data_IF_506354773393
#
_entry.id   IF_506354773393
#
_cell.length_a   1.000
_cell.length_b   1.000
_cell.length_c   1.000
_cell.angle_alpha   90.00
_cell.angle_beta   90.00
_cell.angle_gamma   90.00
#
_symmetry.space_group_name_H-M   'P 1'
#
loop_
_entity.id
_entity.type
_entity.pdbx_description
1 polymer ?
#
# COMPACT_ATOMS: atom_id res chain seq x y z
N UNK A 1 -6.23 10.15 -17.20
CA UNK A 1 -6.61 11.87 -16.55
C UNK A 1 -7.41 11.63 -15.53
N UNK A 2 -7.09 12.46 -14.27
CA UNK A 2 -7.38 12.38 -13.11
C UNK A 2 -9.36 12.32 -13.37
N UNK A 3 -10.14 11.98 -12.08
CA UNK A 3 -11.20 12.00 -12.13
C UNK A 3 -11.87 12.71 -10.92
N UNK A 4 -13.00 13.35 -11.68
CA UNK A 4 -13.16 14.11 -10.14
C UNK A 4 -14.34 13.54 -9.36
N UNK A 5 -14.18 13.95 -8.03
CA UNK A 5 -14.72 13.28 -6.99
C UNK A 5 -16.17 13.63 -7.05
N UNK A 6 -17.22 13.60 -6.53
CA UNK A 6 -18.82 14.28 -6.02
C UNK A 6 -18.55 15.78 -5.44
N UNK A 7 -17.06 16.15 -4.86
CA UNK A 7 -17.13 17.30 -4.49
C UNK A 7 -16.61 18.47 -5.21
N UNK A 8 -16.41 17.68 -6.63
CA UNK A 8 -15.40 18.45 -7.64
C UNK A 8 -14.15 18.29 -7.74
N UNK A 9 -13.26 17.81 -6.91
CA UNK A 9 -11.62 17.29 -6.66
C UNK A 9 -11.51 16.94 -7.49
N UNK A 10 -10.04 16.79 -7.62
CA UNK A 10 -9.62 16.19 -8.61
C UNK A 10 -8.59 14.99 -7.57
N UNK A 11 -8.85 13.73 -7.99
CA UNK A 11 -8.23 12.55 -7.66
C UNK A 11 -7.75 11.55 -8.58
N UNK A 12 -6.65 10.95 -8.30
CA UNK A 12 -6.25 9.94 -9.29
C UNK A 12 -6.03 8.74 -8.71
N UNK A 13 -6.34 7.35 -9.78
CA UNK A 13 -6.75 6.41 -9.45
C UNK A 13 -5.54 5.33 -9.79
N UNK A 14 -4.85 4.75 -9.22
CA UNK A 14 -3.30 4.14 -9.21
C UNK A 14 -3.40 2.30 -8.55
N UNK A 15 -2.33 2.26 -9.53
CA UNK A 15 -2.22 0.27 -9.15
C UNK A 15 -1.09 -0.06 -8.50
N UNK A 16 -0.67 -1.34 -7.65
CA UNK A 16 0.60 -1.32 -8.38
C UNK A 16 1.19 -2.33 -8.79
N UNK A 17 2.34 -1.89 -9.58
CA UNK A 17 3.22 -2.51 -10.59
C UNK A 17 2.92 -3.94 -10.28
N UNK A 18 3.01 -4.67 -9.14
CA UNK A 18 2.71 -6.02 -8.76
C UNK A 18 1.86 -6.81 -9.32
N UNK A 19 0.32 -5.39 -9.52
CA UNK A 19 -0.91 -6.45 -10.54
C UNK A 19 -0.79 -7.01 -11.56
N UNK A 20 0.29 -6.50 -12.52
CA UNK A 20 0.29 -7.05 -13.64
C UNK A 20 1.67 -7.69 -13.42
N UNK A 21 2.20 -8.80 -12.64
CA UNK A 21 3.64 -8.88 -12.67
C UNK A 21 3.25 -10.55 -12.90
N UNK A 22 2.47 -11.45 -12.77
CA UNK A 22 2.13 -12.44 -12.62
C UNK A 22 0.48 -12.95 -13.18
N UNK A 23 0.63 -14.12 -13.82
CA UNK A 23 -0.01 -15.04 -14.09
C UNK A 23 -0.64 -16.09 -13.30
N UNK A 24 -2.21 -16.70 -13.38
CA UNK A 24 -2.18 -18.28 -12.77
C UNK A 24 -1.26 -19.12 -13.28
N UNK A 25 -0.75 -19.58 -14.86
CA UNK A 25 0.19 -20.12 -15.48
C UNK A 25 1.61 -20.32 -15.08
N UNK A 26 1.71 -19.17 -14.00
CA UNK A 26 3.24 -18.87 -13.79
C UNK A 26 4.14 -17.49 -14.91
N UNK A 27 3.21 -17.55 -16.28
CA UNK A 27 4.04 -16.43 -16.82
C UNK A 27 4.50 -14.81 -16.45
N UNK A 28 5.02 -14.79 -16.32
CA UNK A 28 5.73 -13.00 -15.65
C UNK A 28 5.52 -12.23 -17.24
N UNK A 29 5.40 -10.94 -16.81
CA UNK A 29 4.98 -10.10 -17.03
C UNK A 29 6.22 -9.04 -16.91
N UNK A 30 6.88 -7.86 -18.16
CA UNK A 30 7.74 -7.08 -17.50
C UNK A 30 7.21 -5.75 -16.82
N UNK A 31 7.88 -4.79 -16.28
CA UNK A 31 7.81 -3.84 -15.98
C UNK A 31 6.97 -2.65 -17.15
N UNK A 32 7.77 -2.56 -17.97
CA UNK A 32 7.60 -1.83 -19.18
C UNK A 32 6.15 -2.77 -19.62
N UNK A 33 5.67 -4.07 -19.85
CA UNK A 33 5.04 -4.42 -20.58
C UNK A 33 3.43 -3.82 -19.30
N UNK A 34 3.67 -4.09 -17.96
CA UNK A 34 2.71 -3.07 -16.95
C UNK A 34 2.56 -1.74 -17.01
N UNK A 35 3.14 -1.05 -18.15
CA UNK A 35 3.51 0.26 -17.86
C UNK A 35 2.11 0.72 -19.20
N UNK A 36 2.31 -0.39 -20.37
CA UNK A 36 1.95 -0.09 -21.60
C UNK A 36 -0.04 -0.98 -20.93
N UNK A 37 0.05 -1.74 -19.86
CA UNK A 37 -1.06 -2.54 -19.19
C UNK A 37 -1.82 -1.33 -18.77
N UNK A 38 -1.72 -1.10 -18.22
CA UNK A 38 -2.38 0.29 -16.90
C UNK A 38 -2.49 1.64 -17.66
N UNK A 39 -1.97 2.15 -18.90
CA UNK A 39 -2.08 3.50 -19.26
C UNK A 39 -3.52 2.45 -20.22
N UNK A 40 -3.06 1.88 -20.67
CA UNK A 40 -4.45 0.83 -21.77
C UNK A 40 -5.86 0.71 -21.13
N UNK A 41 -5.99 0.20 -19.35
CA UNK A 41 -6.59 0.41 -19.19
C UNK A 41 -7.12 1.46 -18.00
N UNK A 42 -6.93 2.88 -18.81
CA UNK A 42 -6.82 4.16 -18.04
C UNK A 42 -6.31 4.10 -17.03
N UNK A 43 -5.82 3.67 -16.34
CA UNK A 43 -5.21 4.30 -15.04
C UNK A 43 -4.33 5.78 -15.33
N UNK A 44 -4.59 5.92 -14.10
CA UNK A 44 -3.76 7.40 -13.94
C UNK A 44 -2.17 7.94 -13.47
N UNK A 45 -2.04 6.79 -12.89
CA UNK A 45 -0.44 6.41 -12.10
C UNK A 45 -0.16 4.88 -11.55
N UNK A 46 0.70 4.57 -11.19
CA UNK A 46 0.91 3.28 -10.54
C UNK A 46 1.75 3.54 -9.04
N UNK A 47 1.50 2.54 -8.25
CA UNK A 47 2.09 2.46 -7.03
C UNK A 47 3.75 1.07 -7.57
N UNK A 48 4.72 1.80 -7.40
CA UNK A 48 5.95 0.73 -7.75
C UNK A 48 6.22 -0.20 -6.48
N UNK A 49 5.67 -1.44 -6.73
CA UNK A 49 6.15 -2.09 -5.44
C UNK A 49 7.60 -2.35 -5.82
N UNK A 50 8.81 -2.56 -4.83
CA UNK A 50 10.13 -2.84 -4.45
C UNK A 50 9.83 -4.06 -3.61
N UNK A 51 8.85 -4.78 -3.47
CA UNK A 51 8.99 -5.76 -2.62
C UNK A 51 9.77 -7.12 -3.15
N UNK A 52 10.64 -7.33 -4.07
CA UNK A 52 11.39 -8.17 -4.49
C UNK A 52 12.73 -7.78 -4.48
N UNK A 53 13.06 -6.07 -4.23
CA UNK A 53 14.25 -5.69 -4.31
C UNK A 53 15.66 -6.19 -3.44
N UNK A 54 16.76 -7.07 -4.03
CA UNK A 54 18.04 -7.22 -3.43
C UNK A 54 18.79 -6.15 -2.38
N UNK A 55 19.09 -6.33 -1.44
CA UNK A 55 20.13 -5.26 -1.29
C UNK A 55 21.15 -4.41 -1.64
N UNK A 56 22.09 -5.05 -2.40
CA UNK A 56 23.04 -4.88 -3.43
C UNK A 56 22.59 -4.19 -4.36
N UNK A 57 21.44 -3.59 -4.65
CA UNK A 57 21.26 -3.22 -5.89
C UNK A 57 21.95 -3.17 -6.87
N UNK A 58 21.37 -4.09 -7.78
CA UNK A 58 22.05 -4.55 -9.35
C UNK A 58 21.86 -3.26 -10.27
N UNK A 59 22.69 -2.96 -10.81
CA UNK A 59 22.94 -1.82 -12.26
C UNK A 59 22.00 -2.42 -12.51
N UNK A 60 21.31 -3.90 -13.10
CA UNK A 60 20.10 -4.31 -14.60
C UNK A 60 18.97 -3.93 -13.77
N UNK A 61 19.25 -4.45 -12.42
CA UNK A 61 17.48 -3.58 -11.50
C UNK A 61 17.30 -2.17 -11.81
N UNK A 62 18.56 -1.38 -11.52
CA UNK A 62 17.71 0.42 -11.84
C UNK A 62 17.92 0.46 -13.41
N UNK A 63 18.73 -0.10 -14.31
CA UNK A 63 18.17 0.19 -15.77
C UNK A 63 16.72 -0.33 -16.18
N UNK A 64 16.16 -1.24 -15.45
CA UNK A 64 14.86 -1.72 -15.45
C UNK A 64 14.10 -0.63 -14.67
N UNK A 65 14.21 -0.53 -13.85
CA UNK A 65 13.65 1.08 -12.98
C UNK A 65 13.70 2.02 -13.67
N UNK A 66 14.27 2.52 -14.43
CA UNK A 66 14.71 3.74 -14.96
C UNK A 66 13.88 3.60 -16.60
N UNK A 67 14.16 2.05 -17.40
CA UNK A 67 13.49 2.25 -18.26
C UNK A 67 12.00 2.21 -18.00
N UNK A 68 11.16 1.53 -16.94
CA UNK A 68 10.05 1.32 -16.82
C UNK A 68 9.91 3.24 -16.39
N UNK A 69 10.18 3.55 -15.53
CA UNK A 69 9.97 5.28 -15.22
C UNK A 69 9.48 5.86 -16.43
N UNK A 70 10.73 5.82 -17.51
CA UNK A 70 10.45 6.59 -18.83
C UNK A 70 9.07 6.09 -19.79
N UNK A 71 8.88 4.80 -19.49
CA UNK A 71 7.87 4.37 -19.86
C UNK A 71 6.48 4.84 -19.56
N UNK A 72 6.74 4.60 -18.45
CA UNK A 72 5.08 5.29 -17.85
C UNK A 72 5.16 7.15 -17.94
N UNK A 73 6.24 7.72 -17.80
CA UNK A 73 6.00 8.94 -18.24
C UNK A 73 5.76 9.20 -19.68
N UNK A 74 6.38 8.61 -20.90
CA UNK A 74 5.86 8.42 -21.89
C UNK A 74 4.07 8.45 -22.46
N UNK A 75 3.77 6.80 -21.47
CA UNK A 75 2.29 6.84 -21.13
C UNK A 75 1.43 7.66 -20.91
N UNK A 76 2.34 8.50 -20.10
CA UNK A 76 1.15 9.61 -18.89
C UNK A 76 0.85 9.18 -17.70
N UNK A 77 1.61 7.86 -17.46
CA UNK A 77 1.49 7.84 -16.17
C UNK A 77 2.62 8.36 -14.98
N UNK A 78 1.50 8.51 -13.83
CA UNK A 78 2.17 8.84 -12.85
C UNK A 78 2.77 8.03 -11.55
N UNK A 79 3.51 8.20 -10.69
CA UNK A 79 4.05 7.34 -10.20
C UNK A 79 4.44 8.04 -8.05
N UNK A 80 3.21 8.14 -8.04
CA UNK A 80 3.18 9.26 -6.53
C UNK A 80 3.46 8.32 -5.50
N UNK A 81 3.61 6.66 -5.23
CA UNK A 81 4.09 6.38 -3.85
C UNK A 81 4.92 5.12 -4.95
N UNK A 82 5.56 4.58 -3.90
CA UNK A 82 6.33 3.02 -3.74
C UNK A 82 5.93 2.46 -2.64
N UNK A 83 5.57 1.17 -2.53
CA UNK A 83 6.04 0.41 -1.63
C UNK A 83 7.24 -0.20 -1.39
N UNK A 84 7.61 -0.16 -0.46
CA UNK A 84 8.97 -0.21 0.04
C UNK A 84 9.42 -2.21 0.60
N UNK A 85 10.19 -2.65 0.07
CA UNK A 85 10.33 -4.04 0.42
C UNK A 85 9.49 -4.72 2.19
N UNK A 86 8.87 -5.74 1.87
CA UNK A 86 7.96 -5.65 2.92
C UNK A 86 7.86 -7.31 3.59
N UNK A 87 8.61 -7.99 3.38
CA UNK A 87 8.98 -9.00 3.13
C UNK A 87 9.88 -9.61 4.34
N UNK A 88 9.42 -9.01 6.18
CA UNK A 88 10.41 -9.37 7.06
C UNK A 88 10.81 -10.11 7.78
N UNK A 89 11.83 -10.70 7.94
CA UNK A 89 12.69 -11.98 8.24
C UNK A 89 12.11 -11.86 10.00
N UNK A 90 12.29 -12.48 10.32
CA UNK A 90 12.31 -12.60 12.29
C UNK A 90 13.12 -11.87 12.74
N UNK A 91 12.63 -10.84 13.36
CA UNK A 91 13.24 -10.05 14.48
C UNK A 91 14.31 -10.14 15.25
N UNK A 92 14.23 -11.69 15.41
CA UNK A 92 15.43 -11.87 16.23
C UNK A 92 16.93 -12.71 15.20
N UNK A 93 16.89 -12.47 14.05
CA UNK A 93 17.53 -12.90 13.73
C UNK A 93 18.38 -11.58 12.37
N UNK A 94 19.34 -11.28 13.71
CA UNK A 94 19.84 -9.77 13.76
C UNK A 94 20.57 -9.83 11.82
N UNK A 95 21.30 -10.85 11.43
CA UNK A 95 21.84 -10.85 10.30
C UNK A 95 20.69 -10.57 9.24
N UNK A 96 19.46 -11.41 9.13
CA UNK A 96 18.38 -11.54 8.47
C UNK A 96 17.64 -9.99 8.38
N UNK A 97 17.48 -9.33 9.67
CA UNK A 97 17.13 -7.90 9.81
C UNK A 97 18.34 -6.85 9.31
N UNK A 98 19.39 -7.35 9.48
CA UNK A 98 20.13 -6.33 8.63
C UNK A 98 20.64 -5.86 7.40
N UNK A 99 19.99 -7.31 6.58
CA UNK A 99 20.21 -7.64 5.03
C UNK A 99 18.89 -6.72 4.44
N UNK A 100 17.40 -7.14 5.34
CA UNK A 100 16.20 -6.16 5.36
C UNK A 100 16.50 -4.81 5.30
N UNK A 101 16.86 -4.55 6.41
CA UNK A 101 17.31 -3.10 6.28
C UNK A 101 17.94 -2.23 5.05
N UNK A 102 19.22 -2.82 4.79
CA UNK A 102 19.60 -2.77 3.25
C UNK A 102 18.79 -3.07 2.09
N UNK A 103 17.76 -3.63 2.07
CA UNK A 103 16.85 -3.65 1.26
C UNK A 103 15.94 -2.34 1.07
N UNK A 104 15.64 -2.07 1.83
CA UNK A 104 14.52 -1.31 2.64
C UNK A 104 15.44 0.41 1.95
N UNK A 105 16.52 0.22 2.38
CA UNK A 105 17.20 1.29 2.49
C UNK A 105 17.72 1.94 0.73
N UNK A 106 17.60 0.94 0.03
CA UNK A 106 18.11 0.31 -1.58
C UNK A 106 16.67 0.89 -2.56
N UNK A 107 15.26 0.56 -1.57
CA UNK A 107 14.09 1.01 -1.88
C UNK A 107 14.03 2.40 -1.88
N UNK A 108 14.25 3.29 -0.84
CA UNK A 108 14.29 4.24 -0.57
C UNK A 108 14.87 5.22 -1.41
N UNK A 109 16.22 5.14 -1.87
CA UNK A 109 17.30 5.47 -2.86
C UNK A 109 16.73 5.10 -4.30
N UNK A 110 15.75 3.97 -4.92
CA UNK A 110 15.61 3.81 -5.71
C UNK A 110 14.23 4.84 -5.92
N UNK A 111 13.22 5.31 -5.25
CA UNK A 111 12.28 6.32 -5.24
C UNK A 111 12.85 7.47 -5.33
N UNK A 112 13.66 7.86 -5.07
CA UNK A 112 14.63 9.16 -4.65
C UNK A 112 14.97 9.48 -6.38
N UNK A 113 15.48 8.48 -6.62
CA UNK A 113 16.28 8.07 -8.44
C UNK A 113 15.21 8.39 -9.31
N UNK A 114 13.73 7.72 -9.02
CA UNK A 114 12.55 7.98 -9.98
C UNK A 114 12.23 9.27 -9.80
N UNK A 115 12.25 10.02 -8.19
CA UNK A 115 11.87 11.53 -8.12
C UNK A 115 10.15 11.12 -7.71
N UNK A 116 9.64 9.88 -7.07
CA UNK A 116 8.60 9.34 -6.54
C UNK A 116 9.00 10.27 -5.06
N UNK A 117 7.71 10.46 -4.47
CA UNK A 117 7.93 11.58 -3.29
C UNK A 117 7.49 10.79 -2.14
N UNK A 118 6.23 9.74 -2.18
CA UNK A 118 5.92 8.77 -0.81
C UNK A 118 6.64 7.45 -1.24
N UNK A 119 7.22 6.69 0.16
CA UNK A 119 7.19 5.63 0.42
C UNK A 119 6.50 4.90 1.23
N UNK A 120 5.89 3.69 1.38
CA UNK A 120 5.45 3.06 2.11
C UNK A 120 6.20 2.30 3.09
N UNK A 121 5.83 1.63 4.04
CA UNK A 121 6.53 1.29 4.62
C UNK A 121 6.05 0.38 6.07
N UNK A 122 5.99 -0.87 5.92
CA UNK A 122 5.51 -1.74 7.41
C UNK A 122 6.28 -1.29 8.51
N UNK A 123 5.29 -1.39 9.53
CA UNK A 123 5.99 -1.62 11.00
C UNK A 123 6.48 -2.70 10.92
N UNK A 124 7.75 -3.00 11.80
CA UNK A 124 7.72 -4.17 12.50
C UNK A 124 6.39 -5.06 13.54
N UNK A 125 5.87 -5.87 12.76
CA UNK A 125 4.47 -6.74 13.63
C UNK A 125 5.50 -8.17 13.94
N UNK A 126 4.93 -7.79 15.32
CA UNK A 126 4.69 -9.01 16.38
C UNK A 126 4.34 -9.94 16.99
N UNK A 127 4.25 -11.12 17.02
CA UNK A 127 2.84 -11.79 17.44
C UNK A 127 3.07 -12.72 18.83
N UNK A 128 3.14 -11.47 19.22
CA UNK A 128 3.88 -12.88 21.11
C UNK A 128 2.57 -11.98 21.80
N UNK A 129 2.45 -13.24 22.95
CA UNK A 129 1.55 -12.68 24.03
C UNK A 129 1.69 -11.97 25.28
N UNK A 130 3.23 -11.19 24.88
CA UNK A 130 3.42 -10.82 26.30
C UNK A 130 4.34 -9.49 26.45
N UNK A 131 4.18 -8.97 25.42
CA UNK A 131 5.30 -7.25 24.24
C UNK A 131 4.24 -6.65 24.77
N UNK A 132 4.82 -5.10 25.44
CA UNK A 132 4.18 -4.59 25.83
C UNK A 132 3.89 -3.05 24.19
N UNK A 133 3.28 -2.43 24.12
CA UNK A 133 3.15 -1.24 23.22
C UNK A 133 4.13 -0.77 22.92
N UNK A 134 4.80 -0.27 24.46
CA UNK A 134 5.89 0.74 24.76
C UNK A 134 7.61 -0.21 24.09
N UNK A 135 7.22 -1.24 23.89
CA UNK A 135 8.35 -2.12 23.73
C UNK A 135 8.79 -1.86 21.82
N UNK A 136 7.25 -2.57 21.70
CA UNK A 136 6.67 -2.35 20.50
C UNK A 136 6.76 -1.21 19.44
N UNK A 137 6.98 0.34 20.41
CA UNK A 137 6.75 1.56 19.87
C UNK A 137 8.70 1.30 19.27
N UNK A 138 9.08 1.38 20.82
CA UNK A 138 10.98 1.82 20.97
C UNK A 138 11.67 0.58 19.84
N UNK A 139 11.36 -0.74 19.59
CA UNK A 139 11.70 -1.22 18.35
C UNK A 139 11.71 -0.53 16.86
N UNK A 140 10.17 -0.30 16.67
CA UNK A 140 10.11 -0.05 15.27
C UNK A 140 10.60 1.55 15.03
N UNK A 141 10.50 2.59 16.16
CA UNK A 141 11.52 3.65 15.82
C UNK A 141 13.17 3.35 16.43
N UNK A 142 13.77 2.33 16.63
CA UNK A 142 14.63 2.53 16.36
C UNK A 142 15.19 1.67 14.97
N UNK A 143 14.55 0.50 14.52
CA UNK A 143 14.84 0.36 13.09
C UNK A 143 14.41 1.45 11.89
N UNK A 144 13.11 1.61 12.43
CA UNK A 144 12.81 2.96 11.07
C UNK A 144 13.24 4.18 11.27
N UNK A 145 14.09 4.50 12.24
CA UNK A 145 14.67 5.65 12.31
C UNK A 145 15.89 6.20 11.46
N UNK A 146 16.56 5.46 11.05
CA UNK A 146 17.90 5.52 10.36
C UNK A 146 17.47 5.43 8.43
N UNK A 147 16.43 4.89 8.13
CA UNK A 147 15.56 4.65 7.14
C UNK A 147 14.75 6.37 6.88
N UNK A 148 14.16 6.62 7.91
CA UNK A 148 13.75 7.87 7.61
C UNK A 148 14.65 9.36 7.67
N UNK A 149 15.66 9.24 8.27
CA UNK A 149 16.36 10.05 8.28
C UNK A 149 17.32 10.43 6.75
N UNK A 150 17.09 9.12 6.17
CA UNK A 150 17.43 8.62 4.96
C UNK A 150 17.09 9.53 3.93
N UNK A 151 15.71 8.77 3.78
CA UNK A 151 14.73 9.48 3.30
C UNK A 151 14.15 10.60 2.98
N UNK A 152 14.37 11.73 4.52
CA UNK A 152 14.40 12.89 4.45
C UNK A 152 15.27 13.62 3.68
N UNK A 153 16.32 13.60 4.28
CA UNK A 153 17.66 13.62 3.17
C UNK A 153 17.53 13.73 1.47
N UNK A 154 17.04 12.37 0.96
CA UNK A 154 16.36 12.53 -0.44
C UNK A 154 15.27 12.99 -1.04
N UNK A 155 14.58 13.66 0.11
CA UNK A 155 13.17 14.76 -0.54
C UNK A 155 11.71 13.13 -0.47
N UNK A 156 12.36 12.19 0.07
CA UNK A 156 11.25 11.18 -0.32
C UNK A 156 10.31 11.05 1.52
N UNK A 157 9.01 11.44 1.30
CA UNK A 157 8.34 10.86 2.78
C UNK A 157 8.02 9.79 2.98
N UNK A 158 8.08 8.97 4.09
CA UNK A 158 7.91 8.08 4.35
C UNK A 158 6.45 7.97 5.23
N UNK A 159 5.69 6.79 4.46
CA UNK A 159 4.07 6.91 4.83
C UNK A 159 4.00 5.22 6.19
N UNK A 160 3.87 5.28 7.06
CA UNK A 160 3.80 3.69 7.98
C UNK A 160 2.84 3.34 7.69
N UNK A 161 2.38 2.54 7.41
CA UNK A 161 0.77 0.91 7.48
C UNK A 161 0.52 0.98 8.06
N UNK A 162 -1.28 0.48 8.70
CA UNK A 162 -1.41 -0.21 9.34
C UNK A 162 -1.50 -1.44 9.13
N UNK A 163 -1.59 -2.38 9.91
CA UNK A 163 -1.23 -3.82 9.80
C UNK A 163 -2.59 -4.43 10.16
N UNK A 164 -2.70 -5.64 9.62
CA UNK A 164 -3.79 -6.49 10.42
C UNK A 164 -3.89 -7.05 11.73
N UNK A 165 -4.37 -6.25 12.57
CA UNK A 165 -5.00 -6.64 14.21
C UNK A 165 -5.41 -8.25 14.64
N UNK A 166 -5.68 -8.89 13.12
CA UNK A 166 -5.92 -10.26 13.90
C UNK A 166 -5.03 -11.14 14.24
N UNK A 167 -4.86 -11.74 14.89
CA UNK A 167 -3.69 -12.48 14.63
C UNK A 167 -3.98 -14.00 14.33
N UNK A 168 -2.57 -14.50 13.76
CA UNK A 168 -3.20 -15.70 12.57
C UNK A 168 -3.70 -16.88 13.50
N UNK A 169 -4.25 -17.78 13.27
CA UNK A 169 -4.67 -19.08 13.59
C UNK A 169 -4.70 -19.57 14.70
N UNK A 170 -3.95 -19.41 14.61
CA UNK A 170 -2.52 -20.39 15.82
C UNK A 170 -2.08 -19.53 16.74
N UNK A 171 -2.41 -18.22 17.17
CA UNK A 171 -2.05 -17.22 18.03
C UNK A 171 -3.31 -16.54 18.45
N UNK A 172 -4.39 -16.99 18.39
CA UNK A 172 -5.80 -15.90 18.65
C UNK A 172 -5.89 -15.15 19.62
N UNK A 173 -5.07 -15.09 20.88
CA UNK A 173 -5.37 -14.24 22.17
C UNK A 173 -3.67 -13.41 21.99
N UNK A 174 -2.91 -12.94 20.75
CA UNK A 174 -2.11 -12.25 21.19
C UNK A 174 -2.32 -10.45 20.57
N UNK A 175 -2.26 -9.95 21.12
CA UNK A 175 -2.15 -8.57 20.66
C UNK A 175 -1.57 -8.00 19.24
N UNK A 176 -1.84 -7.57 18.45
CA UNK A 176 -1.07 -7.00 17.46
C UNK A 176 -1.11 -5.67 17.07
N UNK A 177 0.20 -4.78 17.49
CA UNK A 177 0.61 -3.36 17.52
C UNK A 177 0.75 -2.73 15.96
N UNK A 178 0.07 -1.86 15.88
CA UNK A 178 0.36 -1.33 14.70
C UNK A 178 -1.07 -1.62 13.55
N UNK A 179 -2.04 -1.87 14.56
CA UNK A 179 -3.21 -1.82 13.70
C UNK A 179 -4.65 -1.21 13.55
N UNK A 180 -4.16 -0.21 14.73
CA UNK A 180 -5.18 0.77 14.93
C UNK A 180 -4.91 2.40 14.48
N UNK A 181 -5.48 3.22 14.38
CA UNK A 181 -5.22 4.77 13.82
C UNK A 181 -4.08 4.85 14.84
N UNK A 182 -4.57 4.88 16.24
CA UNK A 182 -3.79 5.07 18.03
C UNK A 182 -2.49 4.42 17.51
N UNK A 183 -2.09 3.62 17.17
CA UNK A 183 -1.11 2.61 17.12
C UNK A 183 0.22 3.40 16.11
N UNK A 184 -0.55 3.74 14.88
CA UNK A 184 0.29 3.88 13.76
C UNK A 184 0.36 5.57 13.56
N UNK A 185 -0.37 6.29 14.55
CA UNK A 185 -0.12 7.39 14.84
C UNK A 185 0.63 8.02 15.53
N UNK A 186 1.20 7.21 17.06
CA UNK A 186 1.72 7.38 17.50
C UNK A 186 3.17 7.09 17.41
N UNK A 187 3.24 6.15 16.31
CA UNK A 187 4.58 5.74 15.73
C UNK A 187 4.89 6.62 14.30
N UNK A 188 4.15 7.39 13.55
CA UNK A 188 4.49 8.45 12.83
C UNK A 188 4.96 10.12 13.47
N UNK A 189 4.18 10.16 14.51
CA UNK A 189 4.38 11.19 15.51
C UNK A 189 5.98 11.01 15.66
N UNK A 190 6.49 10.11 16.38
CA UNK A 190 8.10 9.69 17.04
C UNK A 190 8.38 9.79 15.77
N UNK A 191 8.46 9.56 14.66
CA UNK A 191 9.14 9.14 13.36
C UNK A 191 9.35 10.97 12.68
N UNK A 192 7.80 11.61 12.76
CA UNK A 192 7.73 12.58 12.25
C UNK A 192 7.87 12.07 10.25
N UNK A 193 6.98 10.72 10.04
CA UNK A 193 6.38 10.63 9.11
C UNK A 193 4.80 10.96 9.15
N UNK A 194 4.16 10.22 7.84
CA UNK A 194 3.22 10.47 7.34
C UNK A 194 2.20 9.12 7.56
N UNK A 195 1.61 8.62 7.24
CA UNK A 195 0.67 7.15 7.60
C UNK A 195 0.18 6.96 6.25
N UNK A 196 0.14 5.84 5.72
CA UNK A 196 -0.76 4.83 4.80
C UNK A 196 -1.93 4.12 5.62
N UNK A 197 -2.90 4.49 4.89
CA UNK A 197 -4.16 3.71 5.68
C UNK A 197 -4.77 2.45 4.99
N UNK A 198 -4.62 1.55 5.39
CA UNK A 198 -4.82 0.17 4.48
C UNK A 198 -6.17 -0.03 4.74
N UNK A 199 -7.40 0.48 4.03
CA UNK A 199 -8.92 -0.15 4.12
C UNK A 199 -9.19 -1.89 4.73
N UNK A 200 -8.32 -2.69 3.35
CA UNK A 200 -9.02 -4.02 4.20
C UNK A 200 -7.89 -4.95 5.26
N UNK A 201 -7.04 -4.43 5.93
CA UNK A 201 -6.24 -4.55 6.89
C UNK A 201 -7.03 -4.15 8.42
N UNK A 202 -7.61 -2.61 8.31
CA UNK A 202 -8.99 -2.01 9.47
C UNK A 202 -9.91 -2.99 9.39
N UNK A 203 -10.68 -3.65 7.58
CA UNK A 203 -12.02 -4.57 7.87
C UNK A 203 -11.17 -5.51 8.03
N UNK A 204 -10.08 -6.04 7.96
CA UNK A 204 -9.58 -7.27 8.79
C UNK A 204 -9.48 -7.42 10.41
N UNK A 205 -9.37 -6.33 11.12
CA UNK A 205 -9.57 -5.82 12.72
C UNK A 205 -10.56 -5.62 12.67
N UNK A 206 -11.69 -5.46 12.37
CA UNK A 206 -13.23 -5.17 12.80
C UNK A 206 -13.16 -3.81 13.45
N UNK A 207 -12.57 -2.82 12.30
CA UNK A 207 -12.44 -1.32 12.98
C UNK A 207 -13.47 -0.48 11.73
N UNK A 208 -14.22 0.34 13.02
CA UNK A 208 -14.90 1.31 12.44
C UNK A 208 -14.14 2.51 11.27
N UNK A 209 -13.70 2.73 9.78
CA UNK A 209 -13.58 3.25 9.27
C UNK A 209 -13.11 5.14 9.53
N UNK A 210 -14.11 5.18 9.08
CA UNK A 210 -14.22 6.82 9.62
C UNK A 210 -14.03 6.88 11.25
N UNK A 211 -14.17 6.32 12.45
CA UNK A 211 -14.07 6.55 13.48
C UNK A 211 -12.34 6.61 13.44
N UNK A 212 -11.52 5.45 12.99
CA UNK A 212 -10.04 5.71 13.63
C UNK A 212 -9.08 6.20 12.05
N UNK A 213 -9.71 6.85 10.96
CA UNK A 213 -9.44 8.17 10.41
C UNK A 213 -9.70 9.40 11.00
N UNK A 214 -10.77 9.95 11.15
CA UNK A 214 -10.68 10.99 11.91
C UNK A 214 -9.68 10.92 12.72
N UNK A 215 -9.47 10.25 13.47
CA UNK A 215 -7.94 10.47 14.90
C UNK A 215 -6.60 10.86 14.07
N UNK A 216 -6.84 10.29 12.00
CA UNK A 216 -5.91 11.00 11.55
C UNK A 216 -5.75 12.04 11.14
N UNK A 217 -6.47 12.85 11.58
CA UNK A 217 -6.88 14.11 10.17
C UNK A 217 -5.29 14.92 10.24
N UNK A 218 -5.14 15.15 9.08
CA UNK A 218 -4.07 15.57 8.72
C UNK A 218 -2.44 14.89 8.64
N UNK A 219 -2.66 13.67 8.99
CA UNK A 219 -1.51 12.68 9.03
C UNK A 219 -2.07 11.47 7.81
N UNK A 220 -3.03 11.16 6.98
CA UNK A 220 -2.95 10.46 5.86
C UNK A 220 -2.58 10.97 4.85
N UNK A 221 -1.40 10.03 4.23
CA UNK A 221 -1.19 10.67 2.65
C UNK A 221 -1.18 9.33 1.93
N UNK A 222 -1.04 8.54 2.15
CA UNK A 222 -0.92 7.09 1.29
C UNK A 222 -2.70 6.66 1.76
N UNK A 223 -3.07 5.87 0.92
CA UNK A 223 -4.00 4.44 1.05
C UNK A 223 -4.27 3.39 0.22
N UNK A 224 -4.06 2.45 0.75
CA UNK A 224 -4.53 1.06 0.39
C UNK A 224 -5.82 0.69 0.00
N UNK A 225 -6.72 0.39 -0.75
CA UNK A 225 -7.89 0.64 -0.43
C UNK A 225 -7.95 -0.90 -1.55
N UNK A 226 -8.50 -2.17 -0.99
CA UNK A 226 -8.96 -3.42 -1.93
C UNK A 226 -10.02 -3.74 -0.65
N UNK A 227 -10.59 -4.97 -1.02
CA UNK A 227 -11.89 -5.53 -0.42
C UNK A 227 -11.37 -6.69 0.11
N UNK A 228 -12.18 -7.50 1.20
CA UNK A 228 -11.58 -8.64 1.64
C UNK A 228 -13.20 -9.09 2.06
N UNK A 229 -12.86 -10.75 2.87
CA UNK A 229 -14.16 -11.27 3.55
C UNK A 229 -14.36 -11.34 5.10
N UNK A 230 -13.49 -9.43 5.88
CA UNK A 230 -13.04 -9.35 6.56
C UNK A 230 -12.55 -10.99 7.45
N UNK A 231 -11.83 -11.96 6.75
CA UNK A 231 -11.30 -13.12 7.48
C UNK A 231 -10.14 -13.61 6.99
N UNK A 232 -9.57 -12.84 5.77
CA UNK A 232 -8.75 -13.05 4.64
C UNK A 232 -7.83 -11.51 4.19
N UNK A 233 -6.86 -11.36 3.88
CA UNK A 233 -6.36 -10.93 2.99
C UNK A 233 -6.10 -10.93 1.77
N UNK A 234 -7.36 -10.89 1.04
CA UNK A 234 -7.94 -11.89 -0.24
C UNK A 234 -7.51 -10.52 -1.54
N UNK A 235 -7.41 -8.86 -0.97
CA UNK A 235 -6.77 -8.04 -2.10
C UNK A 235 -7.95 -7.94 -3.38
N UNK A 236 -9.41 -7.89 -2.85
CA UNK A 236 -10.53 -7.87 -3.77
C UNK A 236 -10.82 -6.74 -4.30
N UNK A 237 -11.63 -6.72 -5.93
CA UNK A 237 -11.86 -5.48 -5.95
C UNK A 237 -13.16 -4.85 -4.98
N UNK A 238 -13.11 -3.60 -4.54
CA UNK A 238 -13.74 -2.81 -3.98
C UNK A 238 -15.42 -3.06 -4.47
N UNK A 239 -16.13 -2.75 -3.36
CA UNK A 239 -17.57 -3.16 -4.06
C UNK A 239 -17.98 -4.55 -4.64
N UNK A 240 -16.72 -5.73 -4.44
CA UNK A 240 -17.03 -7.07 -5.24
C UNK A 240 -17.81 -7.76 -4.06
N UNK A 241 -19.00 -7.91 -4.36
CA UNK A 241 -20.07 -8.71 -3.40
C UNK A 241 -20.46 -10.25 -3.88
N UNK A 242 -19.47 -10.56 -4.82
CA UNK A 242 -19.81 -11.78 -5.79
C UNK A 242 -19.23 -12.95 -4.76
N UNK A 243 -18.66 -13.29 -3.93
CA UNK A 243 -18.08 -13.93 -2.71
C UNK A 243 -18.48 -13.35 -1.42
N UNK A 244 -19.46 -13.73 -1.19
CA UNK A 244 -20.15 -13.73 0.26
C UNK A 244 -19.27 -14.43 1.59
N UNK A 245 -18.09 -14.06 2.02
CA UNK A 245 -18.17 -14.73 3.37
C UNK A 245 -19.12 -14.88 4.20
N UNK A 246 -19.83 -16.41 4.84
CA UNK A 246 -20.27 -16.87 6.06
C UNK A 246 -19.72 -16.06 7.51
N UNK A 247 -18.49 -15.92 7.58
CA UNK A 247 -17.38 -15.28 8.67
C UNK A 247 -17.81 -13.65 8.67
N UNK A 248 -17.69 -12.75 7.31
CA UNK A 248 -17.10 -11.56 7.98
C UNK A 248 -17.89 -10.68 6.54
N UNK A 249 -17.66 -9.57 6.86
CA UNK A 249 -18.07 -8.59 5.87
C UNK A 249 -17.42 -8.18 4.76
N UNK A 250 -17.39 -7.61 3.72
CA UNK A 250 -17.33 -6.56 2.69
C UNK A 250 -16.62 -5.13 3.56
N UNK A 251 -15.54 -4.56 2.86
CA UNK A 251 -15.01 -2.94 3.75
C UNK A 251 -16.64 -2.61 3.60
N UNK A 252 -17.07 -1.37 4.21
CA UNK A 252 -18.05 -0.48 4.53
C UNK A 252 -17.39 0.53 3.48
N UNK A 253 -17.65 0.83 2.46
CA UNK A 253 -17.10 2.12 1.88
C UNK A 253 -17.66 3.44 1.27
N UNK A 254 -18.94 3.12 2.14
CA UNK A 254 -19.76 4.32 2.51
C UNK A 254 -18.94 5.07 4.11
N UNK A 255 -18.52 4.36 4.76
CA UNK A 255 -17.45 4.73 5.89
C UNK A 255 -16.13 5.26 6.00
N UNK A 256 -15.80 4.30 4.92
CA UNK A 256 -14.58 4.37 4.25
C UNK A 256 -14.19 6.17 3.59
N UNK A 257 -15.17 5.99 2.70
CA UNK A 257 -15.25 7.81 1.94
C UNK A 257 -15.80 8.61 3.09
N UNK A 258 -16.53 8.52 4.64
CA UNK A 258 -16.63 9.32 5.76
C UNK A 258 -15.02 9.25 6.22
N UNK A 259 -14.90 8.58 6.44
CA UNK A 259 -13.34 8.56 6.93
C UNK A 259 -12.35 9.65 6.46
N UNK A 260 -12.26 9.19 4.82
CA UNK A 260 -11.46 9.98 4.06
C UNK A 260 -11.47 11.09 4.39
N UNK A 261 -13.08 12.09 4.25
CA UNK A 261 -13.28 13.40 4.51
C UNK A 261 -12.97 13.73 6.20
N UNK A 262 -13.04 13.26 6.70
CA UNK A 262 -12.76 13.54 8.17
C UNK A 262 -11.42 13.75 8.43
N UNK A 263 -10.39 12.51 7.82
CA UNK A 263 -9.00 12.59 7.65
C UNK A 263 -8.68 13.98 6.49
N UNK A 264 -9.48 14.63 6.10
CA UNK A 264 -8.49 15.64 5.25
C UNK A 264 -7.90 15.30 4.48
N UNK A 265 -8.46 13.72 4.04
CA UNK A 265 -7.39 13.39 2.79
C UNK A 265 -7.36 13.61 1.51
N UNK A 266 -8.53 14.61 1.10
CA UNK A 266 -8.28 15.48 -0.35
C UNK A 266 -7.77 16.70 -0.06
N UNK A 267 -6.89 17.01 1.03
CA UNK A 267 -5.85 18.07 1.30
C UNK A 267 -4.54 17.63 1.15
N UNK A 268 -4.29 16.72 1.19
CA UNK A 268 -3.23 15.81 0.61
C UNK A 268 -2.38 16.63 -0.84
N UNK A 269 -0.95 16.46 -0.77
CA UNK A 269 -0.47 16.95 -2.09
C UNK A 269 -0.58 15.46 -3.23
N UNK A 270 -0.79 14.17 -2.38
CA UNK A 270 -0.75 12.82 -3.30
C UNK A 270 -2.33 12.31 -3.09
N UNK A 271 -3.18 13.05 -3.84
CA UNK A 271 -4.28 12.25 -3.61
C UNK A 271 -4.37 11.57 -4.52
N UNK A 272 -4.24 10.05 -4.43
CA UNK A 272 -4.55 8.95 -5.04
C UNK A 272 -4.58 7.79 -4.37
N UNK A 273 -5.95 7.29 -5.01
CA UNK A 273 -6.70 6.27 -4.69
C UNK A 273 -6.01 4.82 -5.52
N UNK A 274 -4.89 4.53 -4.54
CA UNK A 274 -4.31 3.19 -5.04
C UNK A 274 -4.87 1.76 -4.50
N UNK A 275 -5.06 1.16 -5.90
CA UNK A 275 -6.13 -0.41 -5.08
C UNK A 275 -5.29 -1.20 -5.28
N UNK A 276 -4.81 -1.59 -4.13
CA UNK A 276 -3.78 -2.00 -3.97
C UNK A 276 -4.44 -4.03 -4.11
N UNK A 277 -4.30 -4.22 -5.67
CA UNK A 277 -5.19 -5.62 -6.01
C UNK A 277 -4.31 -6.60 -6.18
N UNK A 278 -4.80 -8.46 -5.94
CA UNK A 278 -4.32 -9.41 -6.61
C UNK A 278 -4.74 -9.55 -7.96
N UNK A 279 -3.58 -9.93 -9.07
CA UNK A 279 -4.23 -10.48 -10.03
C UNK A 279 -3.51 -12.08 -10.75
N UNK A 280 -2.76 -12.81 -10.05
CA UNK A 280 -1.86 -13.47 -9.39
C UNK A 280 -2.88 -15.13 -10.25
N UNK A 281 -4.21 -15.05 -9.68
CA UNK A 281 -5.22 -16.03 -9.62
C UNK A 281 -5.18 -15.74 -11.37
N UNK A 282 -5.37 -14.67 -12.23
CA UNK A 282 -6.23 -14.51 -13.20
C UNK A 282 -5.20 -15.18 -14.70
N UNK A 283 -6.04 -15.68 -15.37
CA UNK A 283 -5.07 -16.43 -17.10
C UNK A 283 -4.19 -15.17 -17.53
N UNK A 284 -3.41 -15.63 -18.17
CA UNK A 284 -2.51 -14.37 -19.20
C UNK A 284 -3.05 -13.76 -20.02
N UNK A 285 -4.57 -14.70 -20.58
CA UNK A 285 -5.27 -14.20 -21.02
C UNK A 285 -6.07 -12.46 -21.50
N UNK A 286 -5.33 -11.49 -22.23
CA UNK A 286 -5.34 -10.12 -22.07
C UNK A 286 -7.04 -9.40 -22.06
N UNK A 287 -7.97 -10.18 -22.49
CA UNK A 287 -9.45 -10.09 -22.97
C UNK A 287 -9.80 -10.21 -21.28
N UNK A 288 -9.52 -11.21 -20.44
CA UNK A 288 -9.89 -11.28 -19.04
C UNK A 288 -9.00 -10.40 -18.06
N UNK A 289 -7.67 -10.14 -18.22
CA UNK A 289 -7.39 -9.30 -17.37
C UNK A 289 -7.51 -7.43 -17.65
N UNK A 290 -7.88 -7.33 -19.14
CA UNK A 290 -8.49 -5.92 -19.16
C UNK A 290 -9.74 -5.80 -18.79
N UNK A 291 -10.64 -6.83 -18.50
CA UNK A 291 -12.25 -6.76 -18.33
C UNK A 291 -11.49 -6.74 -16.97
N UNK A 292 -10.68 -7.21 -15.79
CA UNK A 292 -11.12 -7.45 -14.72
C UNK A 292 -9.96 -5.87 -13.99
N UNK A 293 -8.83 -5.16 -14.93
CA UNK A 293 -8.40 -3.83 -15.05
C UNK A 293 -9.58 -3.10 -15.45
N UNK A 294 -10.30 -3.10 -16.03
CA UNK A 294 -11.72 -2.24 -16.11
C UNK A 294 -12.81 -2.02 -15.29
N UNK A 295 -12.90 -2.86 -14.36
CA UNK A 295 -14.07 -3.01 -13.25
C UNK A 295 -12.85 -2.87 -12.14
N UNK A 296 -11.81 -2.66 -11.85
CA UNK A 296 -11.38 -2.09 -10.93
C UNK A 296 -11.62 -0.70 -11.07
N UNK A 297 -11.37 -0.06 -11.84
CA UNK A 297 -11.13 1.00 -12.46
C UNK A 297 -12.61 1.98 -12.15
N UNK A 298 -13.54 1.08 -12.40
CA UNK A 298 -15.05 1.43 -12.29
C UNK A 298 -15.52 1.27 -10.65
N UNK A 299 -14.66 0.55 -9.78
CA UNK A 299 -15.16 0.06 -8.44
C UNK A 299 -14.75 1.73 -7.50
N UNK A 300 -12.92 2.16 -8.17
CA UNK A 300 -12.00 3.34 -7.98
C UNK A 300 -13.00 4.79 -7.91
N UNK A 301 -13.53 4.86 -9.73
CA UNK A 301 -14.36 5.73 -9.75
C UNK A 301 -15.47 5.47 -9.27
N UNK A 302 -16.05 4.84 -8.39
CA UNK A 302 -17.51 4.70 -7.30
C UNK A 302 -17.34 5.12 -6.38
N UNK A 303 -16.00 4.76 -5.71
CA UNK A 303 -15.72 5.29 -4.69
C UNK A 303 -15.16 6.83 -4.74
N UNK A 304 -14.62 7.26 -5.13
CA UNK A 304 -14.14 8.87 -5.38
C UNK A 304 -15.56 9.84 -5.73
N UNK A 305 -16.79 9.21 -6.64
CA UNK A 305 -18.03 9.85 -6.55
C UNK A 305 -18.51 9.76 -5.00
N UNK A 306 -18.09 9.07 -3.86
CA UNK A 306 -18.66 9.35 -2.50
C UNK A 306 -17.85 10.54 -1.59
N UNK A 307 -16.53 10.78 -2.28
CA UNK A 307 -15.67 11.49 -1.51
C UNK A 307 -15.90 13.07 -2.37
#
# INVERSE_FOLDING_TARGET
MAILTGSGEQIRITVPTRYHAKASDGRRFSLTAAADFFADAGFDGVDLSLDELEPDGDDILRSVLYSFGNRAAAKGLTIPMCHLPFYMPSPDDEAAMARFARSVTAGVRMAAMLKIPDAVIHPIVRHESKRSRELWLAENVRFLQPIRDLAGKLGVQLCVENMTGKPYAAHPSEAVYGSTAEDVLELAERLSTMVCWDFGHANLTGLCQSAELEKLRGKVRCVHIHDNDGARDTHRIPFDTTERSPIGGSVDWEDAAEGLRLCEFMSTSNRCLNLELKSSDLPADSVIRNAHASRARFAAEKLANLL
#
